data_IF_359071169221
#
_entry.id   IF_359071169221
#
_cell.length_a   1.000
_cell.length_b   1.000
_cell.length_c   1.000
_cell.angle_alpha   90.00
_cell.angle_beta   90.00
_cell.angle_gamma   90.00
#
_symmetry.space_group_name_H-M   'P 1'
#
loop_
_entity.id
_entity.type
_entity.pdbx_description
1 polymer ?
#
# COMPACT_ATOMS: atom_id res chain seq x y z
N UNK A 1 -8.47 14.48 2.09
CA UNK A 1 -8.09 13.94 3.14
C UNK A 1 -8.64 11.98 2.49
N UNK A 2 -8.43 11.16 3.77
CA UNK A 2 -8.64 9.34 3.26
C UNK A 2 -10.48 9.71 2.95
N UNK A 3 -11.31 10.09 3.61
CA UNK A 3 -13.08 10.16 3.46
C UNK A 3 -13.06 10.78 1.58
N UNK A 4 -12.37 12.08 1.75
CA UNK A 4 -12.60 12.50 0.38
C UNK A 4 -12.23 11.71 -0.59
N UNK A 5 -10.87 11.20 -0.71
CA UNK A 5 -10.67 10.50 -1.51
C UNK A 5 -11.05 8.97 -1.57
N UNK A 6 -12.06 8.51 -0.62
CA UNK A 6 -12.55 7.56 -0.86
C UNK A 6 -13.95 7.44 -1.71
N UNK A 7 -14.51 8.65 -1.14
CA UNK A 7 -15.92 9.04 -2.00
C UNK A 7 -16.07 9.21 -3.65
N UNK A 8 -14.68 9.20 -4.30
CA UNK A 8 -14.46 9.71 -5.33
C UNK A 8 -14.35 8.06 -6.33
N UNK A 9 -13.94 7.17 -5.07
CA UNK A 9 -13.43 5.72 -6.06
C UNK A 9 -14.77 5.01 -6.66
N UNK A 10 -14.12 4.17 -7.88
CA UNK A 10 -15.46 4.06 -8.99
C UNK A 10 -16.07 3.03 -8.31
N UNK A 11 -17.41 3.09 -8.76
CA UNK A 11 -18.64 1.92 -7.88
C UNK A 11 -18.19 0.56 -7.59
N UNK A 12 -17.89 0.27 -9.25
CA UNK A 12 -17.01 -1.11 -9.18
C UNK A 12 -15.76 -1.54 -8.30
N UNK A 13 -15.15 -0.70 -8.66
CA UNK A 13 -13.84 -1.53 -7.35
C UNK A 13 -14.44 -1.08 -6.20
N UNK A 14 -14.99 -0.61 -5.86
CA UNK A 14 -16.38 -0.41 -4.35
C UNK A 14 -16.95 -1.88 -4.30
N UNK A 15 -17.02 -2.43 -5.13
CA UNK A 15 -18.08 -3.69 -5.29
C UNK A 15 -17.26 -4.68 -5.49
N UNK A 16 -15.65 -4.71 -5.61
CA UNK A 16 -15.21 -6.10 -5.29
C UNK A 16 -14.78 -6.57 -3.73
N UNK A 17 -15.09 -7.74 -3.71
CA UNK A 17 -14.87 -8.41 -2.48
C UNK A 17 -13.63 -8.21 -1.74
N UNK A 18 -12.74 -7.59 -2.30
CA UNK A 18 -11.22 -6.94 -1.64
C UNK A 18 -11.09 -5.81 -0.95
N UNK A 19 -12.39 -4.92 -1.65
CA UNK A 19 -13.28 -3.59 -0.67
C UNK A 19 -12.92 -3.78 0.19
N UNK A 20 -13.75 -5.05 0.68
CA UNK A 20 -13.72 -4.79 2.29
C UNK A 20 -12.88 -4.54 3.33
N UNK A 21 -11.95 -5.38 2.96
CA UNK A 21 -10.50 -5.04 3.88
C UNK A 21 -9.75 -3.61 3.60
N UNK A 22 -10.05 -3.22 5.12
CA UNK A 22 -9.24 -1.61 5.30
C UNK A 22 -7.66 -1.29 4.67
N UNK A 23 -7.17 -2.34 4.62
CA UNK A 23 -5.74 -2.46 4.82
C UNK A 23 -5.66 -2.46 2.68
N UNK A 24 -6.70 -2.85 2.49
CA UNK A 24 -6.54 -2.40 0.33
C UNK A 24 -6.63 -1.52 0.00
N UNK A 25 -7.73 -0.76 0.53
CA UNK A 25 -8.39 1.07 0.82
C UNK A 25 -7.41 1.90 1.30
N UNK A 26 -6.87 1.70 2.11
CA UNK A 26 -5.31 2.33 2.88
C UNK A 26 -4.01 2.30 1.81
N UNK A 27 -3.82 1.08 1.28
CA UNK A 27 -2.72 1.10 0.48
C UNK A 27 -3.25 1.39 -1.21
N UNK A 28 -4.12 1.68 -1.91
CA UNK A 28 -4.68 2.19 -2.58
C UNK A 28 -4.95 3.76 -2.72
N UNK A 29 -5.09 4.74 -1.21
CA UNK A 29 -5.19 5.79 -0.90
C UNK A 29 -3.62 6.12 -0.56
N UNK A 30 -2.47 5.06 -0.50
CA UNK A 30 -1.17 5.45 -0.35
C UNK A 30 -0.91 5.47 -1.59
N UNK A 31 -1.14 4.75 -2.78
CA UNK A 31 -1.13 4.56 -4.17
C UNK A 31 -0.83 5.77 -4.49
N UNK A 32 -1.92 6.24 -4.60
CA UNK A 32 -2.75 8.23 -5.10
C UNK A 32 -1.86 8.76 -5.10
N UNK A 33 -1.90 8.98 -3.74
CA UNK A 33 -0.90 10.03 -2.74
C UNK A 33 0.63 9.63 -3.20
N UNK A 34 1.96 8.35 -3.63
CA UNK A 34 2.83 7.78 -4.49
C UNK A 34 3.03 8.94 -5.43
N UNK A 35 1.60 8.51 -6.31
CA UNK A 35 1.62 8.98 -7.76
C UNK A 35 1.80 10.45 -7.67
N UNK A 36 0.89 11.34 -6.92
CA UNK A 36 1.13 12.94 -6.64
C UNK A 36 2.70 13.35 -5.81
N UNK A 37 3.31 12.17 -5.26
CA UNK A 37 4.26 12.56 -4.62
C UNK A 37 5.85 12.60 -5.54
N UNK A 38 5.54 11.84 -6.43
CA UNK A 38 6.22 11.56 -7.96
C UNK A 38 6.42 12.61 -8.54
N UNK A 39 5.86 13.54 -8.87
CA UNK A 39 5.63 14.51 -9.47
C UNK A 39 6.85 15.27 -8.93
N UNK A 40 7.17 15.80 -8.21
CA UNK A 40 8.20 16.88 -7.11
C UNK A 40 9.41 16.10 -7.37
N UNK A 41 9.71 14.84 -6.86
CA UNK A 41 10.72 13.74 -6.83
C UNK A 41 11.69 13.73 -8.34
N UNK A 42 10.80 14.01 -9.40
CA UNK A 42 11.28 13.62 -10.92
C UNK A 42 12.58 14.60 -11.33
N UNK A 43 11.95 16.12 -10.55
CA UNK A 43 12.55 17.18 -10.90
C UNK A 43 14.15 16.77 -10.80
N UNK A 44 14.67 16.41 -10.04
CA UNK A 44 16.30 16.01 -8.94
C UNK A 44 16.30 14.56 -10.36
N UNK A 45 17.89 14.38 -10.92
CA UNK A 45 18.57 13.62 -11.11
C UNK A 45 18.65 12.07 -10.34
N UNK A 46 18.91 12.74 -9.34
CA UNK A 46 19.20 11.46 -8.09
C UNK A 46 17.47 10.77 -7.71
N UNK A 47 16.34 11.54 -7.56
CA UNK A 47 15.18 11.64 -7.33
C UNK A 47 14.41 10.31 -8.41
N UNK A 48 14.82 10.33 -10.05
CA UNK A 48 14.39 9.68 -10.83
C UNK A 48 14.49 7.62 -10.34
N UNK A 49 15.61 7.50 -9.43
CA UNK A 49 15.63 6.13 -9.23
C UNK A 49 15.13 5.91 -8.11
N UNK A 50 14.81 6.60 -7.45
CA UNK A 50 13.95 6.67 -5.74
C UNK A 50 12.82 6.30 -6.60
N UNK A 51 11.78 7.22 -7.29
CA UNK A 51 10.83 7.18 -8.40
C UNK A 51 10.35 5.67 -8.64
N UNK A 52 11.01 5.60 -9.62
CA UNK A 52 10.98 4.11 -10.09
C UNK A 52 10.81 2.79 -9.06
N UNK A 53 11.13 2.83 -8.14
CA UNK A 53 11.21 2.06 -7.19
C UNK A 53 10.14 2.49 -5.80
N UNK A 54 9.41 3.73 -5.73
CA UNK A 54 8.41 3.91 -4.54
C UNK A 54 7.29 3.51 -6.03
N UNK A 55 7.32 3.77 -6.72
CA UNK A 55 5.77 4.01 -7.35
C UNK A 55 5.52 2.45 -7.63
N UNK A 56 6.43 1.22 -8.49
CA UNK A 56 6.40 -0.17 -8.34
C UNK A 56 5.88 -0.70 -6.80
N UNK A 57 7.43 -0.37 -5.83
CA UNK A 57 6.84 -1.10 -4.55
C UNK A 57 4.96 -0.84 -4.22
N UNK A 58 4.98 0.98 -4.03
CA UNK A 58 3.47 1.08 -3.56
C UNK A 58 2.23 0.13 -4.41
N UNK A 59 2.43 0.14 -5.63
CA UNK A 59 1.55 -0.46 -6.40
C UNK A 59 1.39 -2.03 -6.22
N UNK A 60 2.79 -2.51 -5.81
CA UNK A 60 3.20 -4.17 -5.86
C UNK A 60 1.96 -4.55 -4.26
N UNK A 61 2.12 -3.39 -3.41
CA UNK A 61 0.68 -3.50 -2.35
C UNK A 61 -0.70 -4.39 -2.43
N UNK A 62 -1.22 -2.87 -3.21
CA UNK A 62 -2.40 -3.59 -4.00
C UNK A 62 -2.25 -4.98 -4.57
N UNK A 63 -1.50 -5.02 -5.63
CA UNK A 63 -1.56 -5.90 -7.00
C UNK A 63 -1.18 -7.27 -6.32
N UNK A 64 -0.37 -7.42 -4.75
CA UNK A 64 -0.11 -8.66 -3.87
C UNK A 64 -1.81 -8.97 -3.45
N UNK A 65 -2.48 -7.82 -2.52
CA UNK A 65 -3.44 -7.68 -2.42
C UNK A 65 -4.75 -8.57 -2.91
N UNK A 66 -4.94 -8.13 -4.27
CA UNK A 66 -5.40 -8.89 -5.02
C UNK A 66 -5.52 -9.69 -5.40
N UNK A 67 -4.52 -10.12 -5.96
CA UNK A 67 -3.80 -11.48 -6.67
C UNK A 67 -4.55 -12.35 -5.03
N UNK A 68 -3.80 -12.32 -4.67
CA UNK A 68 -4.26 -13.08 -3.18
C UNK A 68 -5.95 -13.41 -2.65
N UNK A 69 -6.95 -12.35 -2.54
CA UNK A 69 -8.12 -12.07 -2.91
C UNK A 69 -8.53 -13.15 -3.78
N UNK A 70 -8.06 -13.49 -5.12
CA UNK A 70 -8.17 -13.77 -6.49
C UNK A 70 -7.67 -15.49 -6.33
N UNK A 71 -7.11 -15.60 -4.89
CA UNK A 71 -6.81 -17.33 -4.65
C UNK A 71 -7.98 -17.46 -3.41
N UNK A 72 -8.63 -17.09 -3.35
CA UNK A 72 -9.81 -17.09 -1.91
C UNK A 72 -9.42 -16.75 -0.88
N UNK A 73 -10.47 -15.81 0.05
CA UNK A 73 -9.48 -15.84 1.80
C UNK A 73 -9.46 -16.42 2.32
N UNK A 74 -9.54 -18.34 2.14
CA UNK A 74 -9.30 -19.21 2.67
C UNK A 74 -8.22 -20.18 2.62
N UNK A 75 -6.73 -20.07 2.98
CA UNK A 75 -5.99 -20.78 2.31
C UNK A 75 -4.72 -19.91 2.83
N UNK A 76 -3.52 -21.11 2.72
CA UNK A 76 -1.96 -20.69 2.69
C UNK A 76 -1.63 -19.39 1.46
N UNK A 77 -2.28 -19.83 0.40
CA UNK A 77 -2.04 -18.78 -0.75
C UNK A 77 -2.21 -17.33 -0.48
N UNK A 78 -3.70 -17.10 -0.11
CA UNK A 78 -4.10 -15.95 0.73
C UNK A 78 -2.92 -15.36 1.63
N UNK A 79 -2.69 -16.14 2.66
CA UNK A 79 -1.58 -15.46 3.66
C UNK A 79 -0.47 -15.23 2.98
N UNK A 80 -0.15 -16.00 2.12
CA UNK A 80 1.34 -15.85 1.05
C UNK A 80 1.46 -14.62 0.00
N UNK A 81 0.39 -14.23 -0.60
CA UNK A 81 0.46 -13.21 -1.25
C UNK A 81 0.40 -12.04 0.08
N UNK A 82 -0.38 -11.95 1.11
CA UNK A 82 -0.09 -10.84 2.25
C UNK A 82 0.99 -10.87 2.68
N UNK A 83 1.78 -11.67 2.68
CA UNK A 83 3.56 -11.66 3.11
C UNK A 83 4.21 -10.60 1.77
N UNK A 84 4.07 -11.24 0.96
CA UNK A 84 4.29 -10.50 0.23
C UNK A 84 4.00 -8.74 -0.11
N UNK A 85 3.07 -8.20 -0.15
CA UNK A 85 2.39 -7.02 0.05
C UNK A 85 2.97 -6.62 1.42
N UNK A 86 3.26 -7.15 2.33
CA UNK A 86 4.11 -6.77 3.55
C UNK A 86 5.45 -6.36 3.28
N UNK A 87 6.01 -7.58 2.81
CA UNK A 87 6.80 -6.85 2.23
C UNK A 87 7.53 -5.36 1.08
N UNK A 88 6.24 -5.29 0.54
CA UNK A 88 6.05 -4.44 -0.45
C UNK A 88 6.10 -3.11 0.32
N UNK A 89 4.86 -3.18 1.50
CA UNK A 89 4.71 -2.12 2.03
C UNK A 89 5.80 -1.25 2.95
N UNK A 90 6.64 -2.82 3.26
CA UNK A 90 8.20 -2.31 3.87
C UNK A 90 8.92 -1.40 3.25
N UNK A 91 8.85 -1.90 1.78
CA UNK A 91 10.19 -1.23 0.95
C UNK A 91 9.83 -0.12 0.85
N UNK A 92 8.23 0.33 0.28
CA UNK A 92 7.49 1.54 -0.20
C UNK A 92 8.16 2.42 1.41
N UNK A 93 8.26 2.19 2.17
CA UNK A 93 8.45 3.01 3.81
C UNK A 93 9.93 3.39 3.52
N UNK A 94 10.79 1.96 3.35
CA UNK A 94 12.34 2.43 3.18
C UNK A 94 12.25 3.78 1.92
N UNK A 95 11.96 3.25 0.74
CA UNK A 95 11.58 4.16 -0.28
C UNK A 95 11.45 6.12 0.22
N UNK A 96 10.78 6.10 0.70
CA UNK A 96 10.06 7.63 0.87
C UNK A 96 11.46 8.09 2.32
N UNK A 97 11.65 6.84 3.19
CA UNK A 97 12.81 7.56 4.01
C UNK A 97 13.88 7.96 2.95
N UNK A 98 14.59 7.11 1.90
CA UNK A 98 15.07 7.80 1.36
C UNK A 98 15.19 8.80 0.52
N UNK A 99 14.14 8.99 -0.04
CA UNK A 99 13.69 10.37 -1.08
C UNK A 99 13.46 11.52 0.53
N UNK A 100 13.62 11.32 1.55
CA UNK A 100 13.59 12.68 2.42
C UNK A 100 14.24 14.01 1.89
N UNK A 101 14.85 13.87 1.31
CA UNK A 101 15.62 15.00 0.79
C UNK A 101 15.05 15.97 0.04
N UNK A 102 13.86 15.27 -0.72
CA UNK A 102 13.15 15.98 -1.95
C UNK A 102 11.93 16.33 -1.13
N UNK A 103 11.38 15.74 -0.21
CA UNK A 103 10.19 15.59 0.00
C UNK A 103 9.74 16.93 2.03
N UNK A 104 8.69 17.43 1.20
CA UNK A 104 8.86 18.33 2.93
C UNK A 104 8.21 17.73 4.04
N UNK A 105 9.21 17.67 5.44
CA UNK A 105 8.73 17.00 6.50
C UNK A 105 7.35 16.28 7.05
N UNK A 106 6.35 17.36 6.52
CA UNK A 106 4.79 17.29 6.58
C UNK A 106 4.40 15.92 5.79
N UNK A 107 4.65 16.06 4.71
CA UNK A 107 4.42 15.06 3.54
C UNK A 107 5.53 13.50 4.13
N UNK A 108 6.36 13.27 4.32
CA UNK A 108 7.28 12.33 4.92
C UNK A 108 6.60 11.61 6.12
N UNK A 109 6.03 12.43 6.91
CA UNK A 109 5.01 12.06 8.28
C UNK A 109 4.29 11.77 8.42
N UNK A 110 2.96 11.92 7.09
CA UNK A 110 1.90 11.21 6.75
C UNK A 110 2.18 9.84 6.26
N UNK A 111 3.23 9.85 5.31
CA UNK A 111 3.25 8.73 4.17
C UNK A 111 3.72 7.51 5.04
N UNK A 112 4.64 7.85 6.12
CA UNK A 112 5.49 6.98 7.17
C UNK A 112 3.98 6.40 8.19
N UNK A 113 3.42 6.92 8.48
CA UNK A 113 2.42 6.36 9.36
C UNK A 113 1.23 5.70 8.84
N UNK A 114 1.04 6.78 7.07
CA UNK A 114 -0.19 5.94 6.33
C UNK A 114 0.59 4.36 6.42
N UNK A 115 1.59 4.06 6.11
CA UNK A 115 2.16 2.97 5.86
C UNK A 115 2.96 2.13 7.23
N UNK A 116 2.94 2.87 8.68
CA UNK A 116 2.64 1.84 9.52
C UNK A 116 1.07 1.44 10.08
N UNK A 117 0.26 1.97 9.40
CA UNK A 117 -0.94 1.43 9.27
C UNK A 117 -1.53 0.53 8.39
N UNK A 118 -1.38 0.09 7.14
CA UNK A 118 -1.05 -0.57 6.32
C UNK A 118 -0.74 -1.63 6.69
N UNK A 119 0.75 -1.55 7.09
CA UNK A 119 1.86 -2.71 7.87
C UNK A 119 0.99 -3.48 8.83
N UNK A 120 0.26 -2.57 9.69
CA UNK A 120 -0.54 -3.14 10.81
C UNK A 120 -1.58 -4.10 10.59
N UNK A 121 -2.54 -3.66 9.61
CA UNK A 121 -3.79 -4.22 8.99
C UNK A 121 -3.19 -5.34 8.17
N UNK A 122 -2.16 -5.52 7.80
CA UNK A 122 -1.60 -6.85 6.68
C UNK A 122 -1.70 -7.76 8.13
N UNK A 123 -0.72 -7.20 9.23
CA UNK A 123 -0.42 -8.05 10.02
C UNK A 123 -1.90 -8.88 11.05
N UNK A 124 -2.42 -7.89 11.00
CA UNK A 124 -3.94 -8.02 11.56
C UNK A 124 -4.89 -9.36 11.10
N UNK A 125 -4.51 -8.78 9.46
CA UNK A 125 -5.45 -10.02 8.86
C UNK A 125 -4.26 -11.49 8.76
N UNK A 126 -3.46 -11.35 8.75
CA UNK A 126 -2.51 -12.60 8.58
C UNK A 126 -2.76 -13.30 10.24
N UNK A 127 -2.78 -12.56 11.21
CA UNK A 127 -3.16 -13.25 12.39
C UNK A 127 -4.50 -13.89 11.95
N UNK A 128 -5.66 -13.21 11.99
CA UNK A 128 -7.41 -13.52 11.97
C UNK A 128 -6.80 -15.00 11.21
N UNK A 129 -6.50 -15.14 10.05
CA UNK A 129 -6.32 -16.11 8.73
C UNK A 129 -5.65 -16.91 9.50
N UNK A 130 -4.54 -16.89 10.26
CA UNK A 130 -3.91 -18.29 11.06
C UNK A 130 -5.04 -18.54 12.40
N UNK A 131 -5.43 -17.96 12.90
CA UNK A 131 -6.71 -18.52 14.03
C UNK A 131 -7.39 -18.97 13.63
N UNK A 132 -8.29 -18.86 12.35
CA UNK A 132 -9.24 -19.42 11.66
C UNK A 132 -8.88 -21.15 11.20
N UNK A 133 -8.01 -21.51 11.40
CA UNK A 133 -7.66 -23.08 11.11
C UNK A 133 -8.50 -23.86 12.02
N UNK A 134 -9.34 -24.76 10.86
CA UNK A 134 -9.88 -25.53 10.99
C UNK A 134 -9.68 -26.47 12.48
#
# INVERSE_FOLDING_TARGET
>A
TYDEWEAQIHKRIKGDPVWKFLGYRKAMFLYDLTWEDCHPLRGDYRGRAVVDQLIRSAGSICANIEEGTGRGFQGKEYTYYLRLALGSARETKGWYYRARQLLSPPILEHRLKLLDEIISLLLNQMKYHKNMKP
#
